data_IF_210519316258
#
_entry.id   IF_210519316258
#
_cell.length_a   1.000
_cell.length_b   1.000
_cell.length_c   1.000
_cell.angle_alpha   90.00
_cell.angle_beta   90.00
_cell.angle_gamma   90.00
#
_symmetry.space_group_name_H-M   'P 1'
#
loop_
_entity.id
_entity.type
_entity.pdbx_description
1 polymer ?
#
# COMPACT_ATOMS: atom_id res chain seq x y z
N UNK A 1 29.70 6.16 25.94
CA UNK A 1 28.21 5.65 25.01
C UNK A 1 27.03 6.11 25.75
N UNK A 2 26.79 6.28 27.09
CA UNK A 2 26.17 7.47 27.52
C UNK A 2 25.62 9.30 26.84
N UNK A 3 26.43 9.57 26.95
CA UNK A 3 26.80 11.18 26.60
C UNK A 3 26.44 10.99 24.81
N UNK A 4 26.71 9.87 24.02
CA UNK A 4 26.03 10.28 22.21
C UNK A 4 24.95 9.41 22.29
N UNK A 5 24.11 8.94 23.22
CA UNK A 5 22.64 8.73 23.27
C UNK A 5 21.92 10.09 23.37
N UNK A 6 22.61 10.69 24.76
CA UNK A 6 21.57 12.20 25.34
C UNK A 6 21.43 13.09 24.23
N UNK A 7 22.64 13.71 23.12
CA UNK A 7 23.30 14.25 22.17
C UNK A 7 21.75 13.38 20.92
N UNK A 8 22.24 12.84 21.06
CA UNK A 8 20.91 12.08 19.75
C UNK A 8 19.61 12.14 20.00
N UNK A 9 19.45 11.98 21.00
CA UNK A 9 17.89 12.26 21.47
C UNK A 9 17.28 14.11 21.74
N UNK A 10 18.35 14.49 22.17
CA UNK A 10 18.38 16.05 22.41
C UNK A 10 18.23 16.72 20.21
N UNK A 11 19.09 16.14 19.92
CA UNK A 11 18.68 16.76 18.56
C UNK A 11 17.34 16.06 17.68
N UNK A 12 17.12 15.07 17.95
CA UNK A 12 15.75 13.75 17.99
C UNK A 12 14.49 15.16 18.14
N UNK A 13 14.79 15.95 19.56
CA UNK A 13 13.31 16.18 19.83
C UNK A 13 13.23 17.87 19.20
N UNK A 14 14.38 18.36 18.54
CA UNK A 14 14.44 18.98 17.51
C UNK A 14 13.72 19.14 16.49
N UNK A 15 13.31 17.91 15.95
CA UNK A 15 13.15 17.13 14.36
C UNK A 15 11.77 17.92 14.40
N UNK A 16 10.95 18.60 13.54
CA UNK A 16 9.33 18.71 13.82
C UNK A 16 8.73 17.12 12.58
N UNK A 17 7.87 16.98 13.85
CA UNK A 17 6.72 16.07 13.21
C UNK A 17 6.48 16.20 11.56
N UNK A 18 6.41 14.80 10.90
CA UNK A 18 5.46 15.33 9.54
C UNK A 18 4.15 14.52 9.55
N UNK A 19 3.17 15.09 8.88
CA UNK A 19 1.78 14.31 8.68
C UNK A 19 1.82 14.00 6.95
N UNK A 20 0.75 13.41 6.70
CA UNK A 20 0.57 12.58 5.32
C UNK A 20 0.58 13.63 4.42
N UNK A 21 1.24 13.90 3.69
CA UNK A 21 1.22 15.05 2.46
C UNK A 21 2.09 16.02 2.62
N UNK A 22 3.12 15.99 3.75
CA UNK A 22 4.29 17.32 3.89
C UNK A 22 4.93 17.60 3.11
N UNK A 23 4.82 18.52 2.17
CA UNK A 23 5.88 18.21 0.94
C UNK A 23 7.58 18.53 1.82
N UNK A 24 8.10 17.85 1.11
CA UNK A 24 9.72 17.57 1.43
C UNK A 24 10.39 19.00 1.74
N UNK A 25 10.47 19.11 2.60
CA UNK A 25 11.32 20.60 3.51
C UNK A 25 12.78 20.80 3.02
N UNK A 26 13.11 21.80 2.45
CA UNK A 26 14.92 21.60 2.96
C UNK A 26 15.25 21.73 3.69
N UNK A 27 16.56 21.09 3.88
CA UNK A 27 17.11 21.08 5.08
C UNK A 27 17.04 19.06 5.05
N UNK A 28 17.28 18.26 4.46
CA UNK A 28 16.82 17.03 4.29
C UNK A 28 18.33 16.06 4.91
N UNK A 29 19.48 16.49 5.22
CA UNK A 29 20.14 15.39 5.14
C UNK A 29 20.53 15.22 6.89
N UNK A 30 20.33 16.47 7.46
CA UNK A 30 20.41 16.26 8.92
C UNK A 30 19.38 15.12 9.58
N UNK A 31 18.08 16.02 8.89
CA UNK A 31 17.08 15.21 9.99
C UNK A 31 17.62 13.64 9.28
N UNK A 32 17.75 12.83 8.04
CA UNK A 32 17.76 11.40 7.36
C UNK A 32 18.53 11.01 8.62
N UNK A 33 19.94 11.80 9.27
CA UNK A 33 20.73 10.92 9.62
C UNK A 33 20.35 11.10 10.84
N UNK A 34 19.83 11.86 11.61
CA UNK A 34 19.31 11.53 13.17
C UNK A 34 18.19 10.62 13.02
N UNK A 35 17.65 10.76 12.26
CA UNK A 35 16.45 9.38 11.65
C UNK A 35 16.88 8.37 11.72
N UNK A 36 17.58 7.91 11.14
CA UNK A 36 18.47 6.71 10.88
C UNK A 36 19.22 6.48 11.86
N UNK A 37 20.01 7.28 13.20
CA UNK A 37 20.68 6.89 14.34
C UNK A 37 19.48 6.49 14.89
N UNK A 38 18.60 7.19 15.42
CA UNK A 38 17.74 7.02 16.00
C UNK A 38 16.77 5.38 15.78
N UNK A 39 16.50 5.15 14.66
CA UNK A 39 15.93 4.01 14.03
C UNK A 39 16.89 2.42 14.28
N UNK A 40 18.21 2.99 14.14
CA UNK A 40 18.86 1.75 14.57
C UNK A 40 19.11 1.55 16.29
N UNK A 41 19.23 2.65 16.95
CA UNK A 41 18.65 2.63 17.85
C UNK A 41 17.88 1.94 18.63
N UNK A 42 16.29 2.36 18.34
CA UNK A 42 15.21 1.99 18.40
C UNK A 42 15.41 0.36 18.21
N UNK A 43 15.48 -0.12 16.69
CA UNK A 43 16.09 -1.94 16.72
C UNK A 43 16.92 -2.49 18.06
N UNK A 44 18.14 -1.22 18.27
CA UNK A 44 19.16 -2.56 18.65
C UNK A 44 18.34 -3.01 20.54
N UNK A 45 17.04 -1.71 20.42
CA UNK A 45 16.20 -2.32 22.20
C UNK A 45 15.63 -3.19 22.08
N UNK A 46 14.78 -3.92 21.10
CA UNK A 46 13.98 -4.87 20.48
C UNK A 46 12.87 -3.90 20.98
N UNK A 47 12.61 -2.89 21.56
CA UNK A 47 11.06 -2.33 21.76
C UNK A 47 10.48 -1.55 20.16
N UNK A 48 9.64 -2.08 20.27
CA UNK A 48 8.76 -2.28 18.56
C UNK A 48 7.72 -1.14 18.54
N UNK A 49 7.40 -0.65 19.99
CA UNK A 49 7.16 0.84 20.38
C UNK A 49 7.50 1.90 20.26
N UNK A 50 8.94 1.84 20.86
CA UNK A 50 9.73 2.78 20.20
C UNK A 50 10.32 2.93 18.53
N UNK A 51 10.80 1.94 17.90
CA UNK A 51 10.85 1.81 17.13
C UNK A 51 9.59 2.45 15.67
N UNK A 52 8.61 2.02 15.98
CA UNK A 52 7.28 2.59 15.86
C UNK A 52 7.54 3.84 15.91
N UNK A 53 7.62 4.57 17.58
CA UNK A 53 7.25 6.09 17.25
C UNK A 53 8.47 6.70 16.86
N UNK A 54 9.55 6.15 16.12
CA UNK A 54 10.68 6.69 15.75
C UNK A 54 10.12 6.92 13.79
N UNK A 55 9.49 5.78 13.42
CA UNK A 55 9.12 5.44 12.28
C UNK A 55 7.97 6.79 11.97
N UNK A 56 6.94 6.90 12.96
CA UNK A 56 5.92 7.73 13.02
C UNK A 56 6.11 9.06 13.08
N UNK A 57 7.35 9.35 13.28
CA UNK A 57 7.45 10.73 13.46
C UNK A 57 7.54 11.26 11.55
N UNK A 58 7.48 10.78 10.86
CA UNK A 58 7.66 11.11 9.41
C UNK A 58 6.79 10.49 8.81
N UNK A 59 5.34 10.41 8.81
CA UNK A 59 4.36 10.06 7.24
C UNK A 59 4.07 10.45 6.52
N UNK A 60 4.92 11.07 6.12
CA UNK A 60 4.68 12.36 4.94
C UNK A 60 4.32 11.27 3.35
N UNK A 61 5.00 9.93 3.64
CA UNK A 61 4.50 8.67 2.37
C UNK A 61 4.20 7.49 2.97
N UNK A 62 3.43 6.87 1.66
CA UNK A 62 2.69 5.74 1.83
C UNK A 62 3.89 4.72 2.32
N UNK A 63 5.07 4.82 2.31
CA UNK A 63 6.36 3.81 2.60
C UNK A 63 6.63 4.15 4.09
N UNK A 64 6.33 4.91 4.85
CA UNK A 64 6.09 5.00 6.26
C UNK A 64 5.32 3.89 7.26
N UNK A 65 4.04 3.99 6.34
CA UNK A 65 2.65 3.23 7.33
C UNK A 65 3.24 1.68 6.69
N UNK A 66 3.87 1.31 5.43
CA UNK A 66 4.12 -0.01 4.92
C UNK A 66 5.32 -0.01 5.92
N UNK A 67 6.40 0.39 6.63
CA UNK A 67 7.63 0.16 7.43
C UNK A 67 6.86 -0.33 9.09
N UNK A 68 6.30 0.52 9.47
CA UNK A 68 5.46 0.51 10.41
C UNK A 68 4.99 -0.61 10.87
N UNK A 69 3.58 -1.18 9.38
CA UNK A 69 3.23 -2.04 9.45
C UNK A 69 3.67 -3.50 9.61
N UNK A 70 4.87 -3.79 8.98
CA UNK A 70 5.62 -4.63 8.50
C UNK A 70 6.57 -4.79 10.20
N UNK A 71 6.62 -3.86 10.90
CA UNK A 71 7.78 -3.79 11.93
C UNK A 71 6.63 -4.79 12.96
N UNK A 72 5.38 -3.94 12.92
CA UNK A 72 4.20 -4.86 13.91
C UNK A 72 4.16 -6.56 13.79
N UNK A 73 4.34 -6.85 12.07
CA UNK A 73 4.16 -8.16 11.84
C UNK A 73 5.74 -8.99 11.99
N UNK A 74 6.69 -8.61 12.29
CA UNK A 74 7.53 -8.75 12.43
C UNK A 74 7.72 -9.54 14.01
N UNK A 75 6.92 -8.50 14.89
CA UNK A 75 6.93 -8.18 16.38
C UNK A 75 5.50 -9.28 16.55
N UNK A 76 4.61 -9.76 15.56
CA UNK A 76 3.44 -10.69 15.68
C UNK A 76 2.45 -9.59 16.54
N UNK A 77 2.67 -8.77 16.26
CA UNK A 77 1.48 -7.84 17.01
C UNK A 77 0.60 -6.99 15.99
N UNK A 78 -0.24 -8.28 15.40
CA UNK A 78 -0.71 -8.08 14.19
C UNK A 78 -2.00 -7.19 14.16
N UNK A 79 -2.90 -6.87 15.41
CA UNK A 79 -3.56 -6.02 15.57
C UNK A 79 -3.58 -4.27 15.62
N UNK A 80 -2.46 -4.27 15.71
CA UNK A 80 -1.82 -3.17 15.29
C UNK A 80 -1.23 -2.90 14.19
N UNK A 81 -0.39 -3.86 13.42
CA UNK A 81 -0.15 -3.77 12.13
C UNK A 81 -1.62 -3.80 11.28
N UNK A 82 -2.80 -3.83 11.81
CA UNK A 82 -4.08 -3.65 10.92
C UNK A 82 -4.16 -2.25 10.65
N UNK A 83 -4.37 -1.85 12.27
CA UNK A 83 -4.56 -0.50 12.24
C UNK A 83 -4.26 0.62 11.57
N UNK A 84 -2.54 -0.30 11.79
CA UNK A 84 -1.60 1.04 10.99
C UNK A 84 -1.87 1.18 9.43
N UNK A 85 -1.89 -0.19 8.68
CA UNK A 85 -2.56 -0.41 7.44
C UNK A 85 -3.90 0.42 7.06
N UNK A 86 -4.63 -0.11 7.43
CA UNK A 86 -6.25 0.90 7.41
C UNK A 86 -5.44 2.30 7.45
N UNK A 87 -4.95 3.20 8.41
CA UNK A 87 -4.54 4.66 9.13
C UNK A 87 -3.72 4.78 7.36
N UNK A 88 -2.89 4.07 7.22
CA UNK A 88 -2.46 4.73 6.13
C UNK A 88 -2.76 4.11 4.95
N UNK A 89 -3.67 3.79 4.07
CA UNK A 89 -4.56 3.82 3.19
C UNK A 89 -5.39 4.90 2.90
N UNK A 90 -6.25 5.24 4.47
CA UNK A 90 -7.04 6.89 4.74
C UNK A 90 -6.41 7.67 4.36
N UNK A 91 -5.39 7.53 5.07
CA UNK A 91 -4.39 8.95 4.62
C UNK A 91 -3.99 8.64 3.50
N UNK A 92 -3.72 8.07 2.27
CA UNK A 92 -3.43 8.25 0.83
C UNK A 92 -4.58 7.76 -0.26
N UNK A 93 -5.68 8.35 -0.02
CA UNK A 93 -7.01 7.48 -0.82
C UNK A 93 -6.47 7.69 -2.40
N UNK A 94 -5.96 9.07 -3.23
CA UNK A 94 -5.43 9.14 -4.48
C UNK A 94 -3.87 8.47 -4.61
N UNK A 95 -3.13 8.18 -3.86
CA UNK A 95 -2.05 7.43 -4.40
C UNK A 95 -2.05 6.47 -3.14
N UNK A 96 -2.55 5.12 -3.51
CA UNK A 96 -2.90 3.97 -2.76
C UNK A 96 -1.28 2.99 -3.47
N UNK A 97 -0.54 3.32 -2.64
CA UNK A 97 0.59 2.33 -2.88
C UNK A 97 0.91 0.79 -2.52
N UNK A 98 0.68 0.06 -3.83
CA UNK A 98 0.40 -1.15 -4.07
C UNK A 98 0.81 -2.13 -3.12
N UNK A 99 1.89 -1.79 -2.11
CA UNK A 99 2.38 -2.57 -1.05
C UNK A 99 1.83 -2.18 0.11
N UNK A 100 0.96 -1.18 0.55
CA UNK A 100 0.23 -1.09 1.51
C UNK A 100 -1.37 -1.58 1.22
N UNK A 101 -1.97 -1.40 0.55
CA UNK A 101 -2.70 -2.03 -0.15
C UNK A 101 -2.70 -4.05 0.17
N UNK A 102 -1.68 -4.47 -0.20
CA UNK A 102 -1.13 -5.61 -0.64
C UNK A 102 -1.32 -6.20 1.51
N UNK A 103 -0.47 -5.05 1.34
CA UNK A 103 -0.11 -5.89 3.52
C UNK A 103 -1.75 -5.69 3.77
N UNK A 104 -2.94 -4.86 3.70
CA UNK A 104 -3.74 -4.03 4.46
C UNK A 104 -4.74 -5.21 4.12
N UNK A 105 -4.66 -5.70 2.52
CA UNK A 105 -5.66 -7.27 2.22
C UNK A 105 -5.21 -8.31 2.93
N UNK A 106 -3.55 -8.65 2.96
CA UNK A 106 -2.95 -9.61 3.89
C UNK A 106 -3.55 -9.60 5.75
N UNK A 107 -3.75 -8.75 6.08
CA UNK A 107 -3.80 -8.53 7.44
C UNK A 107 -5.77 -9.00 7.67
N UNK A 108 -6.36 -8.48 6.81
CA UNK A 108 -7.67 -9.09 6.08
C UNK A 108 -8.09 -10.46 6.45
N UNK A 109 -6.96 -10.91 5.33
CA UNK A 109 -7.11 -12.33 5.33
C UNK A 109 -6.65 -13.06 6.51
N UNK A 110 -6.04 -13.06 7.08
CA UNK A 110 -5.11 -13.46 8.45
C UNK A 110 -6.64 -13.10 9.56
N UNK A 111 -6.91 -12.24 9.62
CA UNK A 111 -8.09 -11.82 10.46
C UNK A 111 -9.62 -12.45 9.95
N UNK A 112 -9.36 -13.13 9.33
CA UNK A 112 -10.75 -13.72 8.99
C UNK A 112 -11.90 -12.82 8.11
N UNK A 113 -11.31 -11.60 8.11
CA UNK A 113 -11.87 -10.58 7.16
C UNK A 113 -11.47 -10.58 5.99
N UNK A 114 -12.27 -11.57 5.07
CA UNK A 114 -11.91 -12.32 3.79
C UNK A 114 -12.81 -11.16 2.82
N UNK A 115 -14.22 -10.93 3.11
CA UNK A 115 -14.68 -10.37 2.18
C UNK A 115 -14.66 -8.95 1.98
N UNK A 116 -13.68 -7.96 3.29
CA UNK A 116 -12.92 -6.58 3.56
C UNK A 116 -11.79 -6.76 2.24
N UNK A 117 -11.27 -8.07 2.14
CA UNK A 117 -9.87 -8.13 1.28
C UNK A 117 -9.97 -8.07 0.08
N UNK A 118 -11.30 -8.93 -0.25
CA UNK A 118 -11.67 -8.93 -1.26
C UNK A 118 -12.83 -7.23 -1.91
N UNK A 119 -13.52 -6.79 -1.04
CA UNK A 119 -13.75 -5.39 -1.19
C UNK A 119 -12.45 -4.51 -1.71
N UNK A 120 -11.31 -4.94 -1.53
CA UNK A 120 -9.89 -3.81 -1.58
C UNK A 120 -9.47 -4.14 -2.84
N UNK A 121 -9.26 -5.87 -3.26
CA UNK A 121 -9.00 -5.93 -4.51
C UNK A 121 -9.68 -6.24 -5.67
N UNK A 122 -10.93 -5.92 -5.26
CA UNK A 122 -11.97 -5.27 -6.91
C UNK A 122 -11.46 -4.28 -6.80
N UNK A 123 -11.43 -3.32 -5.91
CA UNK A 123 -11.82 -1.95 -6.06
C UNK A 123 -10.24 -1.24 -6.47
N UNK A 124 -8.83 -2.27 -6.79
CA UNK A 124 -7.85 -2.15 -7.39
C UNK A 124 -7.85 -2.88 -9.21
N UNK A 125 -9.07 -3.44 -8.86
CA UNK A 125 -8.77 -4.43 -10.40
C UNK A 125 -10.19 -3.24 -11.01
N UNK A 126 -10.85 -2.79 -10.60
CA UNK A 126 -11.65 -1.96 -11.37
C UNK A 126 -11.45 -0.40 -11.58
N UNK A 127 -9.91 0.11 -10.91
CA UNK A 127 -9.76 1.29 -11.50
C UNK A 127 -9.00 0.92 -12.34
N UNK A 128 -8.24 -0.20 -12.87
CA UNK A 128 -7.31 -0.53 -13.66
C UNK A 128 -7.22 -2.01 -14.02
N UNK A 129 -8.24 -1.99 -14.74
CA UNK A 129 -8.37 -3.84 -15.33
C UNK A 129 -7.69 -4.16 -16.32
N UNK A 130 -6.27 -4.54 -15.91
CA UNK A 130 -5.18 -5.23 -16.00
C UNK A 130 -4.93 -6.62 -15.96
N UNK A 131 -3.72 -7.44 -16.17
CA UNK A 131 -3.55 -8.90 -16.20
C UNK A 131 -2.89 -9.06 -14.91
N UNK A 132 -2.22 -7.62 -14.40
CA UNK A 132 -1.26 -7.87 -12.98
C UNK A 132 -2.53 -7.45 -11.94
N UNK A 133 -3.26 -6.83 -11.71
CA UNK A 133 -4.33 -6.54 -10.89
C UNK A 133 -5.11 -7.94 -10.82
N UNK A 134 -5.62 -8.08 -12.46
CA UNK A 134 -6.36 -9.34 -12.34
C UNK A 134 -5.90 -10.81 -11.82
N UNK A 135 -4.49 -10.77 -11.70
CA UNK A 135 -3.85 -11.95 -11.12
C UNK A 135 -4.02 -11.61 -9.40
N UNK A 136 -3.59 -10.45 -9.28
CA UNK A 136 -3.77 -10.11 -7.47
C UNK A 136 -4.94 -10.14 -7.01
N UNK A 137 -6.45 -10.12 -7.66
CA UNK A 137 -7.67 -10.11 -7.66
C UNK A 137 -7.66 -11.91 -7.19
N UNK A 138 -7.27 -12.66 -8.40
CA UNK A 138 -7.48 -13.93 -8.28
C UNK A 138 -6.28 -14.56 -6.72
N UNK A 139 -5.11 -14.31 -6.49
CA UNK A 139 -4.70 -14.90 -5.10
C UNK A 139 -5.00 -14.31 -4.27
N UNK A 140 -6.16 -13.56 -3.93
CA UNK A 140 -7.05 -12.87 -3.00
C UNK A 140 -7.95 -14.10 -2.91
N UNK A 141 -8.73 -14.43 -4.03
CA UNK A 141 -9.88 -14.86 -4.37
C UNK A 141 -9.59 -16.54 -4.33
N UNK A 142 -8.16 -16.68 -4.43
CA UNK A 142 -7.61 -18.32 -3.78
C UNK A 142 -7.66 -18.29 -2.75
N UNK A 143 -6.76 -17.45 -1.71
CA UNK A 143 -6.53 -17.32 -0.18
C UNK A 143 -8.35 -17.82 0.56
N UNK A 144 -9.49 -17.12 -0.07
CA UNK A 144 -10.34 -17.25 0.59
C UNK A 144 -11.60 -17.91 0.03
N UNK A 145 -10.90 -19.01 -1.00
CA UNK A 145 -12.16 -20.15 -2.04
C UNK A 145 -12.49 -19.35 -2.68
N UNK A 146 -13.36 -18.28 -2.55
CA UNK A 146 -13.97 -17.77 -3.55
C UNK A 146 -13.88 -17.29 -5.34
N UNK A 147 -12.59 -17.99 -5.95
CA UNK A 147 -12.74 -17.46 -6.91
C UNK A 147 -13.51 -17.87 -7.95
N UNK A 148 -14.13 -19.35 -7.93
CA UNK A 148 -15.70 -19.40 -8.79
C UNK A 148 -16.73 -18.83 -8.51
N UNK A 149 -16.68 -17.70 -8.12
CA UNK A 149 -17.51 -16.28 -7.96
C UNK A 149 -16.83 -15.06 -8.43
N UNK A 150 -15.55 -14.34 -7.73
CA UNK A 150 -15.13 -13.66 -8.84
C UNK A 150 -14.73 -13.68 -9.69
N UNK A 151 -14.27 -14.75 -10.50
CA UNK A 151 -13.90 -14.95 -12.05
C UNK A 151 -14.39 -14.73 -12.97
N UNK A 152 -16.14 -15.02 -13.01
CA UNK A 152 -16.84 -14.46 -13.68
C UNK A 152 -17.23 -13.15 -13.96
N UNK A 153 -17.28 -12.49 -12.37
CA UNK A 153 -17.31 -11.11 -12.17
C UNK A 153 -16.75 -9.89 -12.84
N UNK A 154 -15.18 -10.59 -12.30
CA UNK A 154 -14.02 -9.97 -13.22
C UNK A 154 -13.90 -9.84 -15.12
N UNK A 155 -14.27 -10.82 -15.31
CA UNK A 155 -14.25 -11.35 -16.84
C UNK A 155 -15.74 -10.53 -17.23
N UNK A 156 -16.34 -10.42 -16.50
CA UNK A 156 -17.82 -9.09 -17.06
C UNK A 156 -17.49 -8.22 -16.81
N UNK A 157 -17.15 -7.71 -15.91
CA UNK A 157 -16.67 -6.17 -15.90
C UNK A 157 -15.53 -5.85 -16.94
N UNK A 158 -14.52 -6.20 -17.51
CA UNK A 158 -13.33 -6.44 -18.25
C UNK A 158 -14.07 -6.08 -19.46
N UNK A 159 -14.90 -7.09 -20.25
CA UNK A 159 -16.14 -6.86 -21.19
C UNK A 159 -16.46 -5.59 -21.40
N UNK A 160 -17.64 -5.28 -20.21
CA UNK A 160 -18.07 -4.19 -20.45
C UNK A 160 -16.88 -2.70 -20.42
N UNK A 161 -16.15 -2.50 -19.90
CA UNK A 161 -15.36 -1.95 -20.06
C UNK A 161 -14.74 -1.78 -21.66
N UNK A 162 -14.53 -2.68 -22.24
CA UNK A 162 -14.28 -2.78 -23.37
C UNK A 162 -15.12 -2.10 -24.52
N UNK A 163 -16.20 -2.85 -23.97
CA UNK A 163 -17.23 -2.53 -24.96
C UNK A 163 -17.79 -0.91 -24.89
N UNK A 164 -17.67 -0.48 -23.76
CA UNK A 164 -18.13 0.89 -23.92
C UNK A 164 -16.54 1.98 -23.97
N UNK A 165 -15.43 1.68 -24.14
CA UNK A 165 -14.21 2.64 -24.69
C UNK A 165 -14.26 2.45 -26.27
N UNK A 166 -14.92 1.04 -27.01
CA UNK A 166 -15.34 1.15 -28.18
C UNK A 166 -16.37 1.86 -28.72
N UNK A 167 -17.53 2.36 -28.06
CA UNK A 167 -18.46 2.69 -28.50
C UNK A 167 -18.50 4.55 -27.89
N UNK A 168 -17.81 4.83 -26.94
CA UNK A 168 -17.06 5.82 -26.54
C UNK A 168 -15.83 6.42 -27.59
N UNK A 169 -15.38 5.39 -28.22
CA UNK A 169 -13.91 5.85 -29.80
C UNK A 169 -14.68 6.03 -31.05
N UNK A 170 -15.99 5.80 -31.39
CA UNK A 170 -17.17 6.27 -32.32
C UNK A 170 -15.94 6.57 -33.52
N UNK A 171 -15.77 5.55 -34.27
CA UNK A 171 -15.09 5.60 -35.25
C UNK A 171 -14.45 6.63 -35.80
N UNK A 172 -13.53 7.40 -35.59
CA UNK A 172 -12.47 7.75 -35.55
C UNK A 172 -10.99 7.03 -35.82
N UNK A 173 -10.92 7.09 -37.39
CA UNK A 173 -9.23 6.27 -37.51
C UNK A 173 -8.20 5.99 -36.36
N UNK A 174 -7.82 5.39 -36.77
CA UNK A 174 -6.44 5.36 -36.11
C UNK A 174 -5.68 5.90 -35.55
N UNK A 175 -5.71 6.94 -34.65
CA UNK A 175 -4.38 7.85 -34.31
C UNK A 175 -3.94 6.62 -32.88
N UNK A 176 -2.07 7.00 -33.20
CA UNK A 176 -1.48 5.84 -33.07
C UNK A 176 -1.36 5.56 -31.52
N UNK A 177 -2.14 5.88 -30.43
CA UNK A 177 -2.20 5.97 -29.35
C UNK A 177 -3.42 5.68 -28.73
N UNK A 178 -3.84 4.17 -28.13
CA UNK A 178 -4.69 4.31 -26.80
C UNK A 178 -5.80 3.87 -26.34
N UNK A 179 -6.48 2.77 -26.20
CA UNK A 179 -6.03 1.92 -24.71
C UNK A 179 -6.20 0.87 -24.72
N UNK A 180 -5.16 0.50 -24.61
CA UNK A 180 -4.63 -1.05 -23.36
C UNK A 180 -5.58 -2.03 -23.40
N UNK A 181 -7.26 -2.06 -23.07
CA UNK A 181 -7.89 -2.89 -22.48
C UNK A 181 -8.29 -4.45 -23.52
N UNK A 182 -8.40 -4.23 -24.54
CA UNK A 182 -8.68 -5.32 -25.81
C UNK A 182 -7.63 -6.18 -26.03
N UNK A 183 -6.43 -6.04 -25.60
CA UNK A 183 -4.90 -7.18 -25.20
C UNK A 183 -4.94 -7.64 -23.94
N UNK A 184 -6.05 -7.41 -23.09
CA UNK A 184 -5.51 -7.86 -21.55
C UNK A 184 -6.57 -8.90 -21.57
N UNK A 185 -7.82 -8.57 -22.34
CA UNK A 185 -8.59 -9.65 -22.24
C UNK A 185 -8.13 -11.31 -22.76
N UNK A 186 -7.47 -10.80 -23.76
CA UNK A 186 -6.53 -12.20 -24.53
C UNK A 186 -5.63 -12.71 -23.45
N UNK A 187 -4.95 -12.16 -22.72
CA UNK A 187 -3.83 -12.12 -21.92
C UNK A 187 -3.84 -12.51 -20.76
N UNK A 188 -5.38 -12.64 -20.61
CA UNK A 188 -6.17 -13.09 -19.40
C UNK A 188 -6.77 -14.30 -19.74
N UNK A 189 -7.17 -15.00 -20.85
CA UNK A 189 -7.41 -16.35 -21.27
C UNK A 189 -6.41 -17.17 -21.15
N UNK A 190 -5.60 -17.04 -22.21
CA UNK A 190 -4.30 -17.55 -22.56
C UNK A 190 -3.57 -18.29 -21.21
#
# INVERSE_FOLDING_TARGET
MRARLGLAQAEWDRVPAREPGDRKSRGTLERHQITRIMETLARQSGDVEAEVAILAHDLSTPSAFVNIVERYRAARRYNSALEWAEKGVSAFPERVDGRLYELLANEYHRSRRHDEAMTLAWAVYADSPMLETYRQLKRHADKSGQWPAWRPKALDFLRKTIDEERRNTGGKERTWFSPVHNGELVRILL
#
